data_IF_383074236921
#
_entry.id   IF_383074236921
#
_cell.length_a   1.000
_cell.length_b   1.000
_cell.length_c   1.000
_cell.angle_alpha   90.00
_cell.angle_beta   90.00
_cell.angle_gamma   90.00
#
_symmetry.space_group_name_H-M   'P 1'
#
loop_
_entity.id
_entity.type
_entity.pdbx_description
1 polymer ?
#
# COMPACT_ATOMS: atom_id res chain seq x y z
N UNK A 1 -31.67 -19.16 -23.49
CA UNK A 1 -30.89 -18.11 -23.32
C UNK A 1 -29.67 -17.66 -24.42
N UNK A 2 -30.38 -16.46 -25.33
CA UNK A 2 -29.27 -16.15 -26.30
C UNK A 2 -27.72 -15.34 -25.56
N UNK A 3 -26.66 -16.13 -25.68
CA UNK A 3 -25.59 -14.97 -25.03
C UNK A 3 -25.30 -14.40 -26.50
N UNK A 4 -25.54 -12.99 -26.20
CA UNK A 4 -25.57 -11.96 -27.12
C UNK A 4 -23.88 -11.82 -27.74
N UNK A 5 -23.22 -12.41 -28.44
CA UNK A 5 -22.14 -12.07 -28.85
C UNK A 5 -21.53 -10.06 -28.92
N UNK A 6 -20.84 -10.00 -27.72
CA UNK A 6 -20.44 -8.46 -27.57
C UNK A 6 -19.47 -8.16 -28.82
N UNK A 7 -19.48 -7.62 -29.81
CA UNK A 7 -18.74 -7.22 -30.62
C UNK A 7 -17.31 -6.89 -30.32
N UNK A 8 -16.52 -6.49 -31.13
CA UNK A 8 -15.40 -5.91 -31.29
C UNK A 8 -15.07 -4.00 -30.71
N UNK A 9 -16.29 -3.32 -31.41
CA UNK A 9 -17.03 -1.79 -30.55
C UNK A 9 -17.86 -2.03 -29.70
N UNK A 10 -18.22 -3.00 -29.01
CA UNK A 10 -19.01 -2.99 -27.74
C UNK A 10 -17.84 -2.98 -26.53
N UNK A 11 -17.51 -4.20 -26.80
CA UNK A 11 -16.06 -4.04 -26.12
C UNK A 11 -15.08 -3.09 -25.99
N UNK A 12 -14.71 -2.01 -26.90
CA UNK A 12 -13.88 -0.75 -26.80
C UNK A 12 -14.70 0.24 -26.68
N UNK A 13 -15.81 0.27 -26.16
CA UNK A 13 -16.58 1.55 -25.56
C UNK A 13 -16.69 1.09 -24.04
N UNK A 14 -17.18 0.01 -23.59
CA UNK A 14 -17.13 -0.88 -22.34
C UNK A 14 -15.81 -0.70 -21.94
N UNK A 15 -14.38 -0.93 -22.23
CA UNK A 15 -13.03 -0.68 -22.19
C UNK A 15 -13.20 0.56 -21.23
N UNK A 16 -13.19 1.54 -22.36
CA UNK A 16 -13.54 2.79 -22.36
C UNK A 16 -14.16 3.38 -20.68
N UNK A 17 -15.01 3.46 -20.82
CA UNK A 17 -16.37 4.03 -19.57
C UNK A 17 -15.37 3.20 -18.68
N UNK A 18 -14.90 1.49 -18.43
CA UNK A 18 -14.54 1.31 -17.01
C UNK A 18 -13.13 1.85 -17.17
N UNK A 19 -12.28 2.51 -17.71
CA UNK A 19 -10.74 3.33 -17.68
C UNK A 19 -11.14 4.41 -17.18
N UNK A 20 -12.32 5.14 -17.37
CA UNK A 20 -12.40 6.66 -17.25
C UNK A 20 -13.03 6.24 -15.92
N UNK A 21 -14.02 5.89 -15.39
CA UNK A 21 -14.55 5.28 -14.32
C UNK A 21 -13.60 5.09 -12.79
N UNK A 22 -12.43 4.19 -13.54
CA UNK A 22 -11.34 3.87 -12.60
C UNK A 22 -10.71 4.97 -12.44
N UNK A 23 -10.25 6.23 -13.70
CA UNK A 23 -9.07 7.24 -13.35
C UNK A 23 -9.92 7.99 -12.82
N UNK A 24 -11.10 8.63 -12.87
CA UNK A 24 -12.55 9.61 -11.80
C UNK A 24 -12.45 9.27 -10.10
N UNK A 25 -12.47 7.90 -10.12
CA UNK A 25 -12.32 7.21 -8.88
C UNK A 25 -10.71 7.38 -8.28
N UNK A 26 -9.79 6.95 -8.55
CA UNK A 26 -8.45 7.27 -8.38
C UNK A 26 -8.13 8.59 -7.92
N UNK A 27 -8.56 10.03 -8.70
CA UNK A 27 -8.37 11.44 -8.70
C UNK A 27 -9.09 11.69 -7.59
N UNK A 28 -10.06 11.17 -6.83
CA UNK A 28 -10.55 11.18 -5.67
C UNK A 28 -10.33 10.35 -4.83
N UNK A 29 -9.19 9.92 -4.68
CA UNK A 29 -8.76 9.04 -3.25
C UNK A 29 -7.62 10.16 -2.77
N UNK A 30 -7.65 10.46 -1.37
CA UNK A 30 -6.40 11.66 -1.03
C UNK A 30 -5.45 10.78 -0.81
N UNK A 31 -4.53 11.15 -0.95
CA UNK A 31 -3.18 11.01 -1.03
C UNK A 31 -2.33 10.44 0.23
N UNK A 32 -3.55 10.65 1.24
CA UNK A 32 -3.29 9.87 2.93
C UNK A 32 -4.13 10.08 3.77
N UNK A 33 -4.36 9.20 4.62
CA UNK A 33 -5.43 9.31 5.73
C UNK A 33 -4.84 9.47 6.83
N UNK A 34 -5.31 10.16 7.59
CA UNK A 34 -4.83 10.33 9.38
C UNK A 34 -6.19 9.76 9.92
N UNK A 35 -5.59 8.67 11.29
CA UNK A 35 -6.74 8.41 12.06
C UNK A 35 -5.85 8.28 13.72
N UNK A 36 -6.84 8.40 14.42
CA UNK A 36 -6.79 8.10 15.52
C UNK A 36 -6.95 6.37 16.21
N UNK A 37 -6.80 5.19 16.65
CA UNK A 37 -6.65 4.51 17.42
C UNK A 37 -5.88 4.09 18.39
N UNK A 38 -6.82 3.88 19.72
CA UNK A 38 -6.34 3.58 20.96
C UNK A 38 -5.57 5.11 21.82
N UNK A 39 -5.93 6.39 21.06
CA UNK A 39 -4.81 7.31 21.44
C UNK A 39 -3.70 7.50 21.01
N UNK A 40 -3.32 6.56 19.86
CA UNK A 40 -1.87 6.44 18.83
C UNK A 40 -2.33 7.29 17.31
N UNK A 41 -1.68 8.28 16.42
CA UNK A 41 -2.08 9.17 15.75
C UNK A 41 -1.71 8.54 14.48
N UNK A 42 -2.47 7.72 13.62
CA UNK A 42 -1.31 7.33 12.48
C UNK A 42 -1.23 7.87 10.75
N UNK A 43 -0.88 7.72 10.20
CA UNK A 43 -0.51 8.25 8.61
C UNK A 43 -0.87 6.64 8.14
N UNK A 44 -1.91 6.82 6.94
CA UNK A 44 -2.15 5.50 5.96
C UNK A 44 -1.40 6.30 4.60
N UNK A 45 -0.49 5.97 4.04
CA UNK A 45 -0.09 6.09 3.17
C UNK A 45 0.52 5.65 1.91
N UNK A 46 0.45 5.76 0.41
CA UNK A 46 0.74 4.74 -0.47
C UNK A 46 2.19 4.30 -0.16
N UNK A 47 3.11 5.17 -0.50
CA UNK A 47 4.76 4.61 -0.53
C UNK A 47 5.46 5.40 0.88
N UNK A 48 5.18 6.64 1.29
CA UNK A 48 6.14 7.29 1.68
C UNK A 48 6.10 8.84 2.12
N UNK A 49 6.64 9.32 2.83
CA UNK A 49 6.97 11.46 2.57
C UNK A 49 8.29 11.99 2.40
N UNK A 50 8.77 12.91 2.13
CA UNK A 50 9.59 13.85 2.23
C UNK A 50 9.72 13.98 3.40
N UNK A 51 10.90 13.53 3.96
CA UNK A 51 11.30 13.96 5.64
C UNK A 51 11.39 15.34 5.98
N UNK A 52 11.65 16.20 4.88
CA UNK A 52 12.11 17.64 5.02
C UNK A 52 10.98 18.07 4.93
N UNK A 53 9.15 17.60 4.97
CA UNK A 53 8.47 18.79 4.92
C UNK A 53 7.25 18.32 5.96
N UNK A 54 6.11 19.18 6.14
CA UNK A 54 5.26 18.80 6.83
C UNK A 54 4.66 17.43 6.19
N UNK A 55 3.21 16.92 7.10
CA UNK A 55 2.47 15.78 6.22
C UNK A 55 1.97 16.81 5.07
N UNK A 56 1.02 18.11 5.41
CA UNK A 56 0.28 18.57 4.24
C UNK A 56 1.33 19.33 3.25
N UNK A 57 2.27 19.33 3.15
CA UNK A 57 3.41 20.15 2.51
C UNK A 57 4.18 18.74 1.29
N UNK A 58 3.32 17.86 1.38
CA UNK A 58 4.00 16.58 0.72
C UNK A 58 2.97 16.63 -0.78
N UNK A 59 3.98 16.40 -1.72
CA UNK A 59 3.41 16.13 -2.97
C UNK A 59 2.54 14.52 -3.39
N UNK A 60 1.89 14.86 -4.42
CA UNK A 60 0.92 13.18 -4.93
C UNK A 60 2.22 12.60 -5.30
N UNK A 61 2.91 13.06 -5.93
CA UNK A 61 4.14 12.35 -6.37
C UNK A 61 5.36 11.89 -5.17
N UNK A 62 5.13 12.64 -4.23
CA UNK A 62 6.09 12.42 -2.44
C UNK A 62 5.35 10.77 -2.12
N UNK A 63 4.54 10.90 -1.97
CA UNK A 63 3.08 10.08 -1.52
C UNK A 63 3.27 8.50 -2.07
N UNK A 64 2.96 8.82 -3.22
CA UNK A 64 3.04 7.50 -4.34
C UNK A 64 4.53 6.79 -4.29
N UNK A 65 5.51 7.61 -4.65
CA UNK A 65 7.08 6.81 -4.74
C UNK A 65 7.99 7.31 -3.81
N UNK A 66 7.91 7.75 -2.94
CA UNK A 66 9.09 8.18 -1.92
C UNK A 66 9.43 6.76 -1.42
N UNK A 67 10.97 6.78 -1.09
CA UNK A 67 11.76 5.25 -0.86
C UNK A 67 12.53 5.15 0.85
N UNK A 68 13.93 5.10 -0.43
CA UNK A 68 14.78 4.44 0.73
C UNK A 68 15.21 5.99 1.54
N UNK A 69 15.10 7.06 0.89
CA UNK A 69 15.04 8.48 2.26
C UNK A 69 14.33 8.57 3.24
N UNK A 70 13.08 8.23 2.98
CA UNK A 70 11.97 8.09 3.95
C UNK A 70 11.99 6.82 5.09
N UNK A 71 12.69 5.63 4.55
CA UNK A 71 12.67 4.79 5.47
C UNK A 71 14.13 5.28 6.44
N UNK A 72 15.22 5.66 5.95
CA UNK A 72 15.91 5.84 6.24
C UNK A 72 16.41 7.41 7.35
N UNK A 73 15.28 7.97 7.16
CA UNK A 73 14.94 9.62 8.33
C UNK A 73 13.82 9.05 9.22
N UNK A 74 13.76 10.23 10.22
CA UNK A 74 12.61 10.52 10.88
C UNK A 74 11.45 10.90 10.48
N UNK A 75 10.30 9.86 10.50
CA UNK A 75 9.06 10.36 9.76
C UNK A 75 8.54 11.87 10.87
N UNK A 76 7.16 11.48 10.87
CA UNK A 76 6.34 13.09 11.63
C UNK A 76 6.28 12.84 12.94
N UNK A 77 6.33 13.42 13.70
CA UNK A 77 6.05 13.82 15.45
C UNK A 77 5.02 13.51 15.29
N UNK A 78 4.72 12.47 16.94
CA UNK A 78 4.17 11.73 17.41
C UNK A 78 2.87 11.00 16.37
N UNK A 79 3.62 10.67 15.64
CA UNK A 79 2.35 9.69 14.48
C UNK A 79 3.50 8.61 13.66
N UNK A 80 2.51 7.67 14.04
CA UNK A 80 2.72 6.32 12.80
C UNK A 80 2.77 5.83 11.50
N UNK A 81 3.63 6.34 10.37
CA UNK A 81 3.14 6.17 9.16
C UNK A 81 3.19 4.68 8.59
N UNK A 82 2.22 4.42 8.34
CA UNK A 82 1.90 3.02 7.61
C UNK A 82 1.45 3.11 6.01
N UNK A 83 2.84 2.29 5.70
CA UNK A 83 2.90 2.48 4.12
C UNK A 83 3.05 0.90 3.54
N UNK A 84 2.85 1.25 1.82
CA UNK A 84 2.87 -0.15 1.19
C UNK A 84 4.29 0.45 0.19
N UNK A 85 3.69 -0.45 -1.05
CA UNK A 85 4.70 -0.05 -2.71
C UNK A 85 6.03 -0.42 -2.83
N UNK A 86 6.55 -0.62 -1.83
CA UNK A 86 8.13 -1.33 -1.57
C UNK A 86 7.58 -2.64 -0.25
N UNK A 87 8.18 -3.81 -1.52
CA UNK A 87 7.70 -5.05 -0.58
C UNK A 87 8.58 -4.85 0.97
N UNK A 88 8.45 -5.10 1.79
CA UNK A 88 8.94 -5.56 2.84
C UNK A 88 10.50 -6.28 3.08
N UNK A 89 10.44 -7.37 2.45
CA UNK A 89 12.00 -7.86 2.16
C UNK A 89 12.99 -7.33 1.83
N UNK A 90 12.73 -5.71 0.83
CA UNK A 90 13.86 -4.82 0.64
C UNK A 90 14.18 -3.84 1.88
N UNK A 91 13.43 -3.67 2.32
CA UNK A 91 13.28 -3.07 3.94
C UNK A 91 13.97 -3.69 4.90
N UNK A 92 13.56 -4.95 5.02
CA UNK A 92 14.15 -5.97 6.07
C UNK A 92 15.94 -6.06 5.72
N UNK A 93 16.29 -5.89 4.33
CA UNK A 93 17.78 -6.24 4.06
C UNK A 93 17.81 -7.93 4.18
N UNK A 94 16.78 -8.58 4.70
CA UNK A 94 16.29 -10.49 4.56
C UNK A 94 15.85 -10.54 3.43
N UNK A 95 16.50 -11.54 2.39
CA UNK A 95 16.04 -12.42 1.46
C UNK A 95 14.75 -13.05 1.74
N UNK A 96 13.40 -12.80 1.21
CA UNK A 96 12.49 -13.90 1.55
C UNK A 96 11.64 -13.45 3.15
N UNK A 97 12.22 -12.62 3.80
CA UNK A 97 11.35 -11.76 4.19
C UNK A 97 10.25 -10.88 3.98
N UNK A 98 9.29 -11.67 3.70
CA UNK A 98 8.02 -10.72 3.90
C UNK A 98 6.58 -9.94 4.56
N UNK A 99 7.43 -10.44 6.53
CA UNK A 99 6.32 -9.91 6.83
C UNK A 99 6.57 -8.28 7.56
N UNK A 100 5.62 -7.98 7.88
CA UNK A 100 5.09 -6.41 8.57
C UNK A 100 6.59 -6.07 9.06
N UNK A 101 7.27 -4.76 8.50
CA UNK A 101 8.23 -4.44 8.94
C UNK A 101 7.55 -3.20 10.51
N UNK A 102 8.57 -3.27 10.63
CA UNK A 102 8.64 -1.72 11.93
C UNK A 102 10.03 -1.22 11.80
N UNK A 103 9.48 -0.02 11.76
CA UNK A 103 11.05 0.81 12.10
C UNK A 103 11.88 0.45 13.04
N UNK A 104 13.35 0.09 13.50
CA UNK A 104 13.85 -0.07 14.24
C UNK A 104 14.43 0.51 15.32
N UNK A 105 14.70 1.93 14.31
CA UNK A 105 15.20 3.04 14.94
C UNK A 105 14.24 3.61 15.55
N UNK A 106 13.65 4.60 14.48
CA UNK A 106 13.13 5.95 14.95
C UNK A 106 11.27 5.49 15.52
N UNK A 107 11.32 4.13 14.98
CA UNK A 107 9.92 3.45 15.66
C UNK A 107 8.45 4.62 15.27
N UNK A 108 8.77 5.07 14.02
CA UNK A 108 7.58 5.48 13.63
C UNK A 108 7.24 5.05 12.07
N UNK A 109 7.33 3.88 12.09
CA UNK A 109 7.03 3.82 10.73
C UNK A 109 6.79 1.93 10.71
N UNK A 110 5.77 1.63 9.77
CA UNK A 110 5.33 0.41 9.57
C UNK A 110 5.24 -0.21 8.26
N UNK A 111 5.89 -0.91 7.53
CA UNK A 111 5.72 -1.04 6.47
C UNK A 111 4.78 -2.66 5.99
N UNK A 112 3.92 -2.49 5.08
CA UNK A 112 2.98 -3.71 5.30
C UNK A 112 2.99 -4.21 3.64
N UNK A 113 3.84 -3.63 2.95
CA UNK A 113 3.83 -4.47 1.24
C UNK A 113 4.64 -5.66 1.52
N UNK A 114 3.26 -6.86 1.77
CA UNK A 114 4.37 -8.30 1.76
C UNK A 114 4.52 -8.96 0.30
N UNK A 115 4.83 -7.66 -0.81
CA UNK A 115 5.04 -8.36 -2.23
C UNK A 115 4.37 -9.32 -2.87
N UNK A 116 3.14 -9.29 -2.57
CA UNK A 116 2.34 -10.26 -3.07
C UNK A 116 2.12 -10.30 -4.66
N UNK A 117 2.06 -9.11 -5.12
CA UNK A 117 2.15 -9.09 -6.85
C UNK A 117 3.63 -9.79 -7.04
N UNK A 118 4.67 -9.31 -7.24
CA UNK A 118 5.73 -8.98 -7.73
C UNK A 118 6.17 -10.29 -7.53
N UNK A 119 6.57 -11.11 -6.51
CA UNK A 119 6.79 -12.62 -5.72
C UNK A 119 6.15 -13.54 -5.72
N UNK A 120 6.69 -14.85 -5.80
CA UNK A 120 6.24 -16.11 -5.70
C UNK A 120 5.90 -16.23 -4.49
N UNK A 121 6.56 -16.37 -3.74
CA UNK A 121 6.70 -16.15 -2.31
C UNK A 121 6.09 -15.32 -1.48
N UNK A 122 5.47 -14.33 -1.91
CA UNK A 122 5.24 -12.64 -1.85
C UNK A 122 3.60 -13.63 -0.56
N UNK A 123 3.02 -12.16 -0.06
CA UNK A 123 2.16 -12.29 1.20
C UNK A 123 1.09 -11.13 1.07
N UNK A 124 -0.05 -11.46 1.63
CA UNK A 124 -0.95 -10.38 1.91
C UNK A 124 -0.40 -10.19 3.67
N UNK A 125 -0.05 -8.88 3.65
CA UNK A 125 -0.41 -8.58 5.43
C UNK A 125 -1.41 -7.85 5.81
N UNK A 126 -1.90 -7.95 6.98
CA UNK A 126 -3.34 -7.10 6.94
C UNK A 126 -2.75 -7.03 8.61
N UNK A 127 -2.53 -5.79 8.74
CA UNK A 127 -2.38 -5.12 10.49
C UNK A 127 -3.68 -4.62 11.03
N UNK A 128 -4.08 -5.39 11.89
CA UNK A 128 -5.41 -4.72 12.85
C UNK A 128 -5.23 -3.50 14.10
N UNK A 129 -5.06 -2.35 13.49
CA UNK A 129 -4.63 -1.19 14.59
C UNK A 129 -5.09 -1.45 16.22
N UNK A 130 -6.45 -1.99 16.25
CA UNK A 130 -6.85 -2.16 17.77
C UNK A 130 -5.95 -3.20 18.51
N UNK A 131 -5.75 -4.30 17.75
CA UNK A 131 -5.20 -5.83 19.11
C UNK A 131 -3.44 -5.08 18.33
N UNK A 132 -3.23 -5.01 17.14
CA UNK A 132 -1.70 -5.02 16.70
C UNK A 132 -1.53 -6.56 15.92
N UNK A 133 -2.88 -7.23 16.17
CA UNK A 133 -2.38 -8.58 15.50
C UNK A 133 -2.10 -7.94 13.64
N UNK A 134 -1.26 -9.40 13.08
CA UNK A 134 -1.16 -9.24 11.89
C UNK A 134 -1.80 -10.84 11.06
N UNK A 135 -2.81 -10.42 10.31
CA UNK A 135 -2.83 -12.10 9.53
C UNK A 135 -2.56 -11.68 8.18
N UNK A 136 -2.08 -12.81 8.24
CA UNK A 136 -1.26 -12.96 6.50
C UNK A 136 -2.03 -13.82 5.36
N UNK A 137 -1.99 -13.69 4.35
CA UNK A 137 -2.47 -14.93 3.35
C UNK A 137 -1.16 -14.80 2.28
N UNK A 138 -0.70 -16.04 2.36
CA UNK A 138 0.78 -16.52 1.03
C UNK A 138 -0.16 -16.60 -0.22
N UNK A 139 0.72 -15.70 -1.41
CA UNK A 139 0.38 -16.21 -2.44
C UNK A 139 0.18 -17.45 -2.72
N UNK A 140 0.74 -18.78 -2.17
CA UNK A 140 0.69 -20.17 -2.91
C UNK A 140 -0.71 -20.46 -1.87
N UNK A 141 -1.63 -19.78 -1.22
CA UNK A 141 -2.60 -20.08 -0.53
C UNK A 141 -3.75 -19.62 -1.35
N UNK A 142 -3.41 -18.75 -2.63
CA UNK A 142 -4.17 -17.98 -3.21
C UNK A 142 -4.59 -18.88 -4.70
N UNK A 143 -3.46 -20.06 -4.82
CA UNK A 143 -4.10 -20.85 -6.16
C UNK A 143 -5.39 -21.23 -6.44
N UNK A 144 -6.05 -20.83 -7.10
CA UNK A 144 -7.16 -20.80 -7.33
C UNK A 144 -7.49 -22.07 -8.27
N UNK A 145 -7.94 -23.49 -7.94
CA UNK A 145 -8.05 -24.95 -8.53
C UNK A 145 -8.91 -24.10 -9.82
N UNK A 146 -7.99 -24.67 -10.50
CA UNK A 146 -8.45 -24.16 -12.05
C UNK A 146 -9.60 -25.58 -12.44
#
# INVERSE_FOLDING_TARGET
>A
LHKKAFNDCDYKVIKAAFYKMMIDYIDRCPSFIELNCNGQDYVLIHAGINPEKGLYEQTEEECAWMREYFFMSKGLDNKIIIFGHTPTCYIHQASGCFDVWYDPVFKDKIGIDGGLGPFDKGQLNCLCLNTQEVFVIKKSELAIQE
#
